data_IF_870711078347
#
_entry.id   IF_870711078347
#
_cell.length_a   1.000
_cell.length_b   1.000
_cell.length_c   1.000
_cell.angle_alpha   90.00
_cell.angle_beta   90.00
_cell.angle_gamma   90.00
#
_symmetry.space_group_name_H-M   'P 1'
#
loop_
_entity.id
_entity.type
_entity.pdbx_description
1 polymer ?
#
# COMPACT_ATOMS: atom_id res chain seq x y z
N UNK A 1 11.03 -3.93 -0.93
CA UNK A 1 9.58 -3.52 -1.35
C UNK A 1 8.90 -1.47 -1.01
N UNK A 2 8.25 -0.76 -1.94
CA UNK A 2 7.90 -0.08 -1.03
C UNK A 2 6.16 -0.24 -0.72
N UNK A 3 5.58 0.30 -0.06
CA UNK A 3 4.32 0.30 1.20
C UNK A 3 3.62 1.55 1.05
N UNK A 4 2.39 1.84 0.70
CA UNK A 4 1.48 2.85 1.27
C UNK A 4 0.44 2.42 2.43
N UNK A 5 0.39 3.55 2.89
CA UNK A 5 -0.57 3.56 3.82
C UNK A 5 -1.51 4.82 4.04
N UNK A 6 -2.84 4.85 3.76
CA UNK A 6 -3.88 5.51 3.83
C UNK A 6 -3.76 5.91 5.25
N UNK A 7 -3.62 7.26 5.32
CA UNK A 7 -3.50 7.85 6.55
C UNK A 7 -3.59 9.24 6.23
N UNK A 8 -4.59 10.10 7.80
CA UNK A 8 -4.70 11.52 7.89
C UNK A 8 -3.26 11.99 8.47
N UNK A 9 -3.02 11.27 9.70
CA UNK A 9 -1.96 11.94 10.62
C UNK A 9 -0.62 11.28 10.30
N UNK A 10 -0.07 10.44 9.73
CA UNK A 10 0.96 9.73 9.32
C UNK A 10 1.30 8.79 10.42
N UNK A 11 0.55 8.67 11.42
CA UNK A 11 0.87 7.97 12.43
C UNK A 11 -0.41 6.58 12.41
N UNK A 12 -1.64 6.37 12.08
CA UNK A 12 -2.80 5.21 11.99
C UNK A 12 -2.96 4.64 10.73
N UNK A 13 -3.20 4.09 10.42
CA UNK A 13 -4.25 3.49 9.42
C UNK A 13 -5.57 3.63 9.27
N UNK A 14 -5.92 5.17 9.32
CA UNK A 14 -7.27 5.56 9.66
C UNK A 14 -7.84 5.90 8.55
N UNK A 15 -7.46 5.91 7.30
CA UNK A 15 -8.22 6.37 6.21
C UNK A 15 -8.83 5.05 4.74
N UNK A 16 -10.19 5.32 4.77
CA UNK A 16 -10.77 4.28 3.38
C UNK A 16 -10.06 4.98 1.95
N UNK A 17 -9.60 4.10 1.35
CA UNK A 17 -8.81 4.09 0.14
C UNK A 17 -9.38 5.08 -0.81
N UNK A 18 -10.75 5.32 -0.83
CA UNK A 18 -11.34 5.84 -1.75
C UNK A 18 -11.55 7.35 -1.39
N UNK A 19 -11.63 7.42 0.00
CA UNK A 19 -11.53 9.07 0.44
C UNK A 19 -10.06 9.63 0.70
N UNK A 20 -8.71 8.56 0.98
CA UNK A 20 -7.19 9.06 1.24
C UNK A 20 -6.84 10.13 0.24
N UNK A 21 -6.38 11.02 1.35
CA UNK A 21 -6.01 12.63 0.63
C UNK A 21 -4.72 12.50 0.20
N UNK A 22 -3.78 11.61 1.06
CA UNK A 22 -2.43 11.17 0.97
C UNK A 22 -2.36 9.95 1.77
N UNK A 23 -1.17 9.19 1.09
CA UNK A 23 -0.33 7.91 1.54
C UNK A 23 0.87 8.24 2.31
N UNK A 24 1.27 7.55 2.99
CA UNK A 24 2.50 7.65 3.32
C UNK A 24 3.65 6.02 3.05
N UNK A 25 4.20 6.58 2.31
CA UNK A 25 5.30 5.26 1.34
C UNK A 25 6.46 5.13 2.38
N UNK A 26 6.34 3.88 2.29
CA UNK A 26 7.66 3.25 2.98
C UNK A 26 8.64 2.40 2.09
N UNK A 27 9.92 2.40 1.95
CA UNK A 27 10.44 1.60 1.75
C UNK A 27 11.24 0.43 2.72
N UNK A 28 10.57 -0.40 2.87
CA UNK A 28 10.60 -1.99 3.34
C UNK A 28 11.28 -2.95 3.06
N UNK A 29 12.21 -3.73 4.02
CA UNK A 29 13.12 -4.99 3.53
C UNK A 29 12.93 -5.72 5.20
N UNK A 30 13.25 -6.40 4.79
CA UNK A 30 13.60 -7.73 6.39
C UNK A 30 14.53 -6.96 7.16
N UNK A 31 15.32 -6.06 6.94
CA UNK A 31 16.34 -5.42 8.22
C UNK A 31 15.82 -4.02 8.35
N UNK A 32 14.70 -3.41 8.22
CA UNK A 32 13.90 -2.02 8.12
C UNK A 32 12.84 -1.57 7.24
N UNK A 33 12.72 -0.34 7.56
CA UNK A 33 11.57 0.40 7.06
C UNK A 33 12.12 1.92 7.17
N UNK A 34 12.04 2.14 6.48
CA UNK A 34 12.18 3.98 5.76
C UNK A 34 10.85 4.87 5.33
N UNK A 35 10.48 5.70 5.78
CA UNK A 35 9.71 6.76 4.91
C UNK A 35 10.54 7.23 4.27
N UNK A 36 9.95 6.80 2.77
CA UNK A 36 10.31 7.33 1.41
C UNK A 36 9.96 8.19 0.91
N UNK A 37 7.95 8.93 1.11
CA UNK A 37 7.74 9.82 0.85
C UNK A 37 6.27 9.82 0.94
N UNK A 38 5.93 10.80 1.35
CA UNK A 38 4.29 11.24 1.69
C UNK A 38 3.72 11.58 0.08
N UNK A 39 2.90 11.11 -0.39
CA UNK A 39 2.25 11.41 -1.43
C UNK A 39 0.82 12.13 -1.53
N UNK A 40 0.64 13.09 -1.88
CA UNK A 40 -0.84 13.64 -1.98
C UNK A 40 -1.74 13.33 -3.08
N UNK A 41 -2.66 12.57 -3.13
CA UNK A 41 -3.64 12.19 -4.12
C UNK A 41 -4.12 13.84 -4.05
N UNK A 42 -4.81 13.81 -5.94
CA UNK A 42 -5.64 14.95 -6.64
C UNK A 42 -7.02 15.10 -5.85
N UNK A 43 -7.52 16.53 -5.42
CA UNK A 43 -8.44 16.68 -5.41
C UNK A 43 -9.61 17.36 -6.03
N UNK A 44 -10.58 17.39 -6.30
CA UNK A 44 -11.64 18.01 -6.74
C UNK A 44 -12.18 16.95 -8.30
N UNK A 45 -11.67 16.20 -8.49
CA UNK A 45 -12.09 14.94 -9.28
C UNK A 45 -13.64 14.67 -9.17
N UNK A 46 -14.44 14.77 -10.16
CA UNK A 46 -16.02 14.16 -9.56
C UNK A 46 -16.46 13.20 -9.91
N UNK A 47 -15.61 12.70 -11.13
CA UNK A 47 -15.82 11.08 -11.54
C UNK A 47 -15.40 10.21 -10.65
N UNK A 48 -16.27 9.19 -10.28
CA UNK A 48 -15.33 7.97 -8.94
C UNK A 48 -14.17 7.57 -9.59
N UNK A 49 -14.27 7.00 -10.99
CA UNK A 49 -12.87 6.11 -11.32
C UNK A 49 -12.00 6.89 -11.88
N UNK A 50 -12.09 8.28 -12.37
CA UNK A 50 -10.78 9.04 -12.48
C UNK A 50 -10.64 9.28 -10.78
N UNK A 51 -11.12 9.37 -9.94
CA UNK A 51 -10.72 9.52 -8.37
C UNK A 51 -9.85 7.81 -8.03
N UNK A 52 -10.31 7.18 -8.32
CA UNK A 52 -9.42 5.66 -8.27
C UNK A 52 -8.29 5.37 -8.48
N UNK A 53 -8.06 5.96 -10.17
CA UNK A 53 -7.22 5.83 -11.13
C UNK A 53 -5.89 6.79 -10.69
N UNK A 54 -6.11 8.37 -10.09
CA UNK A 54 -5.53 9.28 -9.73
C UNK A 54 -4.96 8.52 -8.24
N UNK A 55 -5.52 8.01 -7.17
CA UNK A 55 -5.00 7.46 -6.52
C UNK A 55 -3.86 6.24 -6.20
N UNK A 56 -4.52 5.37 -7.53
CA UNK A 56 -3.44 4.34 -7.72
C UNK A 56 -2.43 4.80 -8.48
N UNK A 57 -2.61 5.75 -10.12
CA UNK A 57 -1.55 6.48 -9.98
C UNK A 57 -0.21 7.01 -9.08
N UNK A 58 -0.46 7.63 -8.16
CA UNK A 58 0.09 8.13 -7.00
C UNK A 58 0.81 6.87 -6.39
N UNK A 59 0.31 6.26 -6.40
CA UNK A 59 0.97 4.43 -5.87
C UNK A 59 1.34 3.81 -6.33
N UNK A 60 1.34 3.89 -7.76
CA UNK A 60 2.01 2.91 -8.64
C UNK A 60 3.18 2.35 -8.48
N UNK A 61 4.03 2.67 -7.51
CA UNK A 61 5.39 2.23 -7.63
C UNK A 61 5.34 1.08 -6.19
N UNK A 62 4.28 1.00 -5.75
CA UNK A 62 4.09 0.20 -4.27
C UNK A 62 3.69 -1.15 -4.73
N UNK A 63 3.84 -2.15 -3.82
CA UNK A 63 3.53 -3.38 -4.38
C UNK A 63 2.58 -3.72 -3.15
N UNK A 64 2.64 -3.31 -1.70
CA UNK A 64 1.11 -3.30 -0.89
C UNK A 64 0.79 -1.67 -0.49
N UNK A 65 -0.85 -1.35 -0.20
CA UNK A 65 -1.46 -0.44 0.29
C UNK A 65 -2.31 -1.00 1.07
N UNK A 66 -2.58 -0.65 2.14
CA UNK A 66 -3.23 -0.67 3.85
C UNK A 66 -3.99 0.16 3.37
N UNK A 67 -5.21 0.02 4.15
CA UNK A 67 -6.40 0.93 4.04
C UNK A 67 -7.09 0.65 5.09
N UNK A 68 -7.93 1.13 5.78
CA UNK A 68 -9.03 0.46 6.44
C UNK A 68 -10.44 0.32 5.98
N UNK A 69 -10.63 0.84 4.69
CA UNK A 69 -11.93 -0.14 4.21
C UNK A 69 -11.40 0.52 2.34
N UNK A 70 -11.91 -0.63 1.87
CA UNK A 70 -11.39 -0.50 0.36
C UNK A 70 -12.95 -1.13 -0.45
N UNK A 71 -13.31 -0.30 -1.51
CA UNK A 71 -14.33 -1.00 -2.28
C UNK A 71 -14.29 -2.14 -3.22
N UNK A 72 -15.17 -2.75 -3.85
CA UNK A 72 -14.68 -4.12 -4.48
C UNK A 72 -14.02 -3.35 -5.82
N UNK A 73 -14.65 -2.33 -6.78
CA UNK A 73 -14.52 -1.99 -7.54
C UNK A 73 -12.63 -1.28 -7.87
N UNK A 74 -12.33 -0.49 -6.57
CA UNK A 74 -11.02 0.01 -6.03
C UNK A 74 -10.08 -0.73 -5.94
N UNK A 75 -10.14 -2.39 -5.37
CA UNK A 75 -10.15 -3.70 -4.92
C UNK A 75 -9.14 -4.04 -5.97
N UNK A 76 -9.86 -4.47 -6.60
CA UNK A 76 -9.62 -5.19 -8.45
C UNK A 76 -8.83 -4.04 -9.24
N UNK A 77 -9.14 -2.79 -9.18
CA UNK A 77 -7.93 -1.96 -9.67
C UNK A 77 -6.71 -2.17 -9.29
N UNK A 78 -6.27 -1.95 -8.01
CA UNK A 78 -5.39 -2.25 -7.28
C UNK A 78 -4.67 -3.13 -7.56
N UNK A 79 -5.39 -4.78 -7.55
CA UNK A 79 -5.07 -5.47 -7.91
C UNK A 79 -4.44 -6.30 -9.32
N UNK A 80 -5.38 -5.46 -10.03
CA UNK A 80 -4.34 -5.35 -11.57
C UNK A 80 -3.39 -4.67 -11.82
N UNK A 81 -3.16 -3.74 -11.31
CA UNK A 81 -1.96 -3.19 -11.11
C UNK A 81 -0.07 -3.32 -10.72
N UNK A 82 -1.20 -4.60 -10.15
CA UNK A 82 0.01 -5.32 -9.40
C UNK A 82 0.70 -5.01 -7.42
N UNK A 83 -0.88 -4.35 -6.98
CA UNK A 83 -0.32 -3.95 -5.36
C UNK A 83 -1.38 -4.23 -4.68
N UNK A 84 -1.27 -5.18 -3.68
CA UNK A 84 -1.90 -6.15 -3.00
C UNK A 84 -2.76 -4.88 -1.81
N UNK A 85 -3.92 -5.16 -2.20
CA UNK A 85 -4.52 -4.54 -0.48
C UNK A 85 -4.54 -4.98 0.53
N UNK A 86 -4.36 -4.54 1.69
CA UNK A 86 -4.82 -4.53 2.89
C UNK A 86 -5.57 -4.36 3.75
N UNK A 87 -7.03 -5.04 3.91
CA UNK A 87 -7.84 -3.77 4.71
C UNK A 87 -7.74 -4.21 6.43
N UNK A 88 -7.35 -2.92 7.31
CA UNK A 88 -7.34 -3.29 8.61
C UNK A 88 -8.97 -3.13 9.18
N UNK A 89 -9.17 -4.41 10.14
CA UNK A 89 -10.71 -3.82 10.55
C UNK A 89 -10.68 -3.00 12.31
N UNK A 90 -9.60 -2.52 12.48
CA UNK A 90 -9.47 -1.79 13.91
C UNK A 90 -8.63 -0.80 13.24
N UNK A 91 -8.32 0.59 14.03
CA UNK A 91 -7.23 1.34 13.40
C UNK A 91 -6.23 0.74 14.28
N UNK A 92 -4.70 0.74 13.57
CA UNK A 92 -3.64 0.10 13.21
C UNK A 92 -2.72 0.78 13.26
N UNK A 93 -1.46 0.95 13.76
CA UNK A 93 -0.26 2.36 13.58
C UNK A 93 0.46 1.52 12.67
N UNK A 94 0.97 2.58 11.49
CA UNK A 94 1.91 2.46 11.02
C UNK A 94 3.03 1.50 11.09
N UNK A 95 3.67 2.11 12.77
CA UNK A 95 4.64 1.57 13.34
C UNK A 95 4.30 -0.17 13.08
N UNK A 96 2.86 -0.78 13.77
CA UNK A 96 3.30 -2.00 14.01
C UNK A 96 2.66 -2.75 12.85
N UNK A 97 2.10 -2.08 11.64
CA UNK A 97 2.03 -2.42 10.64
C UNK A 97 2.82 -2.90 9.87
N UNK A 98 4.00 -2.10 9.86
CA UNK A 98 5.48 -2.22 9.04
C UNK A 98 6.72 -3.33 10.45
N UNK A 99 6.17 -3.67 11.42
CA UNK A 99 6.58 -4.49 12.36
C UNK A 99 6.25 -6.09 11.93
N UNK A 100 4.97 -6.07 11.92
CA UNK A 100 4.31 -7.49 11.69
C UNK A 100 5.13 -7.44 9.95
N UNK A 101 5.13 -6.92 8.73
CA UNK A 101 5.63 -6.52 7.66
C UNK A 101 6.70 -7.71 7.71
N UNK A 102 7.97 -6.95 8.55
CA UNK A 102 9.37 -7.47 8.40
C UNK A 102 9.56 -8.76 8.96
N UNK A 103 8.49 -8.83 9.96
CA UNK A 103 8.44 -10.10 10.94
C UNK A 103 8.11 -11.22 9.79
N UNK A 104 7.20 -11.20 8.83
CA UNK A 104 7.14 -12.19 7.79
C UNK A 104 8.10 -12.67 6.69
N UNK A 105 8.88 -11.06 6.20
CA UNK A 105 10.12 -11.28 5.79
C UNK A 105 10.87 -11.50 6.15
N UNK A 106 11.11 -11.59 7.39
CA UNK A 106 12.46 -12.31 7.89
C UNK A 106 12.17 -13.69 8.57
N UNK A 107 11.26 -13.93 8.18
CA UNK A 107 10.47 -15.59 8.64
C UNK A 107 10.30 -16.34 7.12
N UNK A 108 9.31 -16.89 7.40
CA UNK A 108 8.94 -17.79 6.16
C UNK A 108 8.08 -17.07 5.59
N UNK A 109 8.05 -15.86 4.81
CA UNK A 109 7.18 -15.46 3.95
C UNK A 109 5.66 -16.19 3.90
N UNK A 110 4.27 -15.86 3.87
CA UNK A 110 3.60 -16.40 2.87
C UNK A 110 3.25 -16.33 1.85
N UNK A 111 2.56 -16.93 0.51
CA UNK A 111 2.73 -17.06 -0.77
C UNK A 111 2.35 -15.57 -1.49
N UNK A 112 1.44 -14.98 -0.47
CA UNK A 112 1.29 -13.88 -1.72
C UNK A 112 2.65 -12.57 -1.22
N UNK A 113 3.58 -12.44 -0.27
CA UNK A 113 4.60 -12.14 0.20
C UNK A 113 5.90 -12.62 -1.07
N UNK A 114 5.92 -14.08 -1.15
CA UNK A 114 6.59 -14.58 -1.43
C UNK A 114 6.26 -14.12 -3.34
N UNK A 115 5.07 -14.15 -4.17
CA UNK A 115 4.92 -13.37 -5.03
C UNK A 115 5.43 -12.24 -5.54
N UNK A 116 5.23 -11.22 -4.37
CA UNK A 116 5.68 -9.87 -4.39
C UNK A 116 7.32 -9.87 -4.94
N UNK A 117 7.80 -10.46 -3.90
CA UNK A 117 9.34 -10.94 -3.65
C UNK A 117 9.89 -11.84 -5.04
N UNK A 118 9.19 -12.32 -5.34
CA UNK A 118 9.68 -13.20 -7.11
C UNK A 118 9.48 -12.25 -8.32
N UNK A 119 8.65 -11.03 -8.32
CA UNK A 119 8.26 -10.26 -9.01
C UNK A 119 8.97 -9.42 -9.34
N UNK A 120 9.69 -8.77 -7.60
CA UNK A 120 10.34 -7.51 -8.03
C UNK A 120 12.00 -8.01 -8.69
N UNK A 121 12.73 -9.62 -8.05
CA UNK A 121 13.47 -10.31 -8.17
C UNK A 121 13.85 -10.17 -9.56
N UNK A 122 12.41 -11.27 -10.86
CA UNK A 122 12.13 -11.17 -11.93
C UNK A 122 12.51 -10.24 -13.11
N UNK A 123 11.94 -8.66 -11.92
CA UNK A 123 12.21 -7.47 -13.11
C UNK A 123 13.24 -7.28 -12.97
N UNK A 124 14.27 -7.87 -12.45
CA UNK A 124 15.63 -6.88 -12.01
C UNK A 124 16.38 -8.13 -12.94
N UNK A 125 16.31 -9.50 -13.04
CA UNK A 125 16.99 -10.84 -14.12
C UNK A 125 16.79 -10.02 -15.24
N UNK A 126 15.75 -9.87 -16.00
CA UNK A 126 15.23 -9.05 -17.85
C UNK A 126 16.02 -8.31 -18.02
#
# INVERSE_FOLDING_TARGET
MKVAFATKDLVSIDEHFGWAKQFAVYEVNKDGSTLAEVVKTQEGIDHEDEKINSKIDAIKECSIVYCQAIGPTAAAKVIKHHIHPIKVDNVMTIEDALASLQKMLSGNPPPWIKRIIMREEGATNE
#
